data_IF_965469023671
#
_entry.id   IF_965469023671
#
_cell.length_a   1.000
_cell.length_b   1.000
_cell.length_c   1.000
_cell.angle_alpha   90.00
_cell.angle_beta   90.00
_cell.angle_gamma   90.00
#
_symmetry.space_group_name_H-M   'P 1'
#
loop_
_entity.id
_entity.type
_entity.pdbx_description
1 polymer ?
#
# COMPACT_ATOMS: atom_id res chain seq x y z
N UNK A 1 -21.92 -10.33 -35.43
CA UNK A 1 -20.32 -11.05 -34.94
C UNK A 1 -20.09 -10.07 -33.76
N UNK A 2 -19.94 -10.61 -32.39
CA UNK A 2 -19.61 -9.87 -31.41
C UNK A 2 -18.71 -10.63 -31.07
N UNK A 3 -17.40 -9.50 -31.09
CA UNK A 3 -16.29 -10.06 -30.14
C UNK A 3 -16.34 -9.71 -28.66
N UNK A 4 -16.28 -10.90 -28.34
CA UNK A 4 -15.82 -11.24 -26.48
C UNK A 4 -14.82 -10.62 -26.05
N UNK A 5 -15.06 -9.43 -25.42
CA UNK A 5 -14.10 -8.95 -24.48
C UNK A 5 -13.92 -9.97 -24.17
N UNK A 6 -12.33 -10.47 -23.79
CA UNK A 6 -11.89 -11.00 -23.04
C UNK A 6 -11.62 -10.55 -21.63
N UNK A 7 -12.47 -11.00 -20.42
CA UNK A 7 -12.21 -10.56 -19.24
C UNK A 7 -10.57 -11.46 -18.95
N UNK A 8 -10.01 -9.94 -19.01
CA UNK A 8 -8.36 -10.21 -18.51
C UNK A 8 -8.26 -10.21 -16.58
N UNK A 9 -9.60 -10.91 -16.22
CA UNK A 9 -9.82 -11.10 -14.90
C UNK A 9 -8.75 -12.19 -13.89
N UNK A 10 -7.39 -12.84 -14.55
CA UNK A 10 -6.62 -13.74 -14.38
C UNK A 10 -5.26 -13.18 -13.89
N UNK A 11 -5.32 -13.01 -12.43
CA UNK A 11 -4.37 -12.19 -11.73
C UNK A 11 -2.94 -11.98 -12.72
N UNK A 12 -2.96 -11.04 -13.02
CA UNK A 12 -1.74 -10.90 -13.92
C UNK A 12 -0.39 -10.43 -12.43
N UNK A 13 0.76 -11.14 -12.88
CA UNK A 13 1.60 -11.36 -11.65
C UNK A 13 2.02 -9.72 -11.16
N UNK A 14 2.31 -9.66 -9.95
CA UNK A 14 2.77 -8.49 -9.57
C UNK A 14 3.80 -7.64 -10.27
N UNK A 15 4.16 -7.94 -10.43
CA UNK A 15 5.48 -7.44 -11.36
C UNK A 15 4.80 -6.73 -12.83
N UNK A 16 4.18 -6.83 -13.03
CA UNK A 16 3.02 -6.72 -14.40
C UNK A 16 2.69 -5.32 -14.03
N UNK A 17 2.38 -5.08 -13.08
CA UNK A 17 1.85 -3.50 -12.54
C UNK A 17 2.82 -2.60 -12.52
N UNK A 18 4.17 -2.94 -12.94
CA UNK A 18 5.10 -2.04 -12.62
C UNK A 18 5.50 -1.38 -14.01
N UNK A 19 4.73 -2.46 -14.93
CA UNK A 19 4.31 -1.78 -16.75
C UNK A 19 3.78 -0.72 -17.12
N UNK A 20 4.12 0.16 -17.80
CA UNK A 20 3.07 1.23 -18.03
C UNK A 20 2.08 0.62 -19.22
N UNK A 21 0.47 1.04 -19.12
CA UNK A 21 0.12 0.71 -20.24
C UNK A 21 0.45 0.96 -21.63
N UNK A 22 -0.49 0.58 -22.40
CA UNK A 22 -0.18 1.34 -23.60
C UNK A 22 -0.72 2.69 -24.23
N UNK A 23 0.14 3.68 -24.70
CA UNK A 23 0.42 4.87 -25.08
C UNK A 23 0.30 5.98 -23.59
N UNK A 24 0.98 4.71 -22.47
CA UNK A 24 1.48 5.97 -20.70
C UNK A 24 2.21 6.99 -21.08
N UNK A 25 2.81 6.78 -22.24
CA UNK A 25 3.83 7.79 -22.80
C UNK A 25 5.27 7.76 -22.17
N UNK A 26 5.77 9.48 -22.00
CA UNK A 26 7.73 9.20 -21.38
C UNK A 26 7.40 8.19 -20.06
N UNK A 27 8.42 7.48 -19.32
CA UNK A 27 9.11 7.60 -18.21
C UNK A 27 9.10 8.70 -17.19
N UNK A 28 8.43 9.30 -16.81
CA UNK A 28 8.62 10.39 -15.49
C UNK A 28 9.40 10.11 -14.08
N UNK A 29 9.36 9.35 -13.38
CA UNK A 29 9.63 8.56 -12.43
C UNK A 29 8.68 7.29 -11.62
N UNK A 30 9.54 6.81 -10.67
CA UNK A 30 8.72 6.29 -9.54
C UNK A 30 9.02 6.32 -8.15
N UNK A 31 8.02 6.42 -7.41
CA UNK A 31 8.43 6.46 -5.76
C UNK A 31 7.70 5.47 -4.97
N UNK A 32 8.30 4.46 -4.34
CA UNK A 32 7.97 3.37 -3.74
C UNK A 32 7.76 2.91 -2.67
N UNK A 33 7.05 2.69 -1.62
CA UNK A 33 7.21 2.71 -0.52
C UNK A 33 7.14 0.93 0.24
N UNK A 34 8.39 0.59 0.87
CA UNK A 34 7.95 -0.98 1.78
C UNK A 34 8.87 -1.38 3.35
N UNK A 35 8.22 -2.19 3.48
CA UNK A 35 8.71 -2.30 4.92
C UNK A 35 10.15 -3.07 4.73
N UNK A 36 10.28 -4.36 3.97
CA UNK A 36 11.77 -4.93 3.73
C UNK A 36 11.74 -4.69 2.35
N UNK A 37 12.87 -4.56 1.84
CA UNK A 37 13.74 -4.20 1.04
C UNK A 37 14.97 -4.89 0.13
N UNK A 38 15.03 -5.36 -1.14
CA UNK A 38 15.97 -6.21 -1.69
C UNK A 38 16.20 -5.36 -3.34
N UNK A 39 17.44 -4.51 -2.96
CA UNK A 39 17.69 -3.87 -4.19
C UNK A 39 18.02 -4.52 -5.58
N UNK A 40 18.05 -5.55 -5.89
CA UNK A 40 18.32 -6.40 -6.78
C UNK A 40 16.67 -6.64 -7.22
N UNK A 41 15.92 -6.81 -7.07
CA UNK A 41 14.52 -7.07 -7.50
C UNK A 41 13.99 -6.08 -7.83
N UNK A 42 14.03 -4.70 -6.89
CA UNK A 42 13.37 -3.02 -7.29
C UNK A 42 14.30 -2.87 -8.64
N UNK A 43 15.63 -3.14 -8.84
CA UNK A 43 16.12 -2.24 -9.78
C UNK A 43 16.13 -3.38 -11.12
N UNK A 44 16.53 -4.69 -11.21
CA UNK A 44 16.80 -5.54 -12.47
C UNK A 44 15.49 -5.58 -12.57
N UNK A 45 13.83 -5.90 -11.88
CA UNK A 45 12.42 -6.18 -12.24
C UNK A 45 11.41 -5.36 -12.04
N UNK A 46 11.78 -4.38 -11.29
CA UNK A 46 10.48 -3.51 -11.22
C UNK A 46 10.98 -2.12 -12.07
N UNK A 47 12.02 -1.68 -11.92
CA UNK A 47 12.37 -0.24 -12.80
C UNK A 47 12.51 -1.14 -14.11
N UNK A 48 13.26 -2.36 -14.29
CA UNK A 48 13.27 -2.95 -15.52
C UNK A 48 11.93 -2.85 -16.39
N UNK A 49 10.88 -3.03 -15.75
CA UNK A 49 9.68 -2.93 -16.65
C UNK A 49 8.71 -1.34 -16.52
N UNK A 50 9.14 -0.72 -15.61
CA UNK A 50 8.68 0.56 -15.18
C UNK A 50 9.04 1.43 -16.64
N UNK A 51 10.23 1.08 -17.04
CA UNK A 51 11.64 1.91 -18.09
C UNK A 51 11.23 1.58 -19.41
N UNK A 52 10.43 0.07 -19.28
CA UNK A 52 10.22 -0.88 -20.44
C UNK A 52 11.78 -1.48 -21.07
N UNK A 53 12.73 -1.67 -20.40
CA UNK A 53 13.64 -2.09 -20.88
C UNK A 53 13.62 -3.64 -21.87
N UNK A 54 14.22 -3.35 -23.20
CA UNK A 54 14.04 -4.47 -24.07
C UNK A 54 15.35 -5.53 -23.62
N UNK A 55 16.33 -5.28 -22.77
CA UNK A 55 17.46 -6.58 -22.47
C UNK A 55 17.20 -6.89 -21.51
N UNK A 56 17.29 -8.33 -21.28
CA UNK A 56 17.46 -9.55 -20.32
C UNK A 56 18.36 -9.35 -18.75
N UNK A 57 18.41 -8.88 -17.96
CA UNK A 57 19.43 -8.74 -16.82
C UNK A 57 20.05 -10.08 -16.73
N UNK A 58 19.78 -11.03 -16.84
CA UNK A 58 20.41 -12.90 -16.70
C UNK A 58 20.94 -12.84 -17.89
N UNK A 59 20.99 -12.41 -19.25
CA UNK A 59 21.23 -12.53 -20.34
C UNK A 59 22.11 -11.70 -20.90
N UNK A 60 22.05 -10.54 -20.83
CA UNK A 60 22.58 -9.58 -21.44
C UNK A 60 22.65 -8.08 -20.80
N UNK A 61 23.55 -8.63 -19.41
CA UNK A 61 23.97 -7.93 -18.58
C UNK A 61 25.13 -6.17 -18.83
N UNK A 62 25.77 -6.39 -19.76
CA UNK A 62 25.73 -5.07 -20.01
C UNK A 62 25.04 -3.96 -20.92
N UNK A 63 24.04 -4.86 -21.51
CA UNK A 63 22.88 -4.22 -22.67
C UNK A 63 22.12 -3.83 -21.92
N UNK A 64 21.81 -4.33 -20.42
CA UNK A 64 20.94 -4.01 -19.67
C UNK A 64 21.07 -2.97 -18.55
N UNK A 65 22.93 -2.88 -18.06
CA UNK A 65 23.04 -1.77 -17.64
C UNK A 65 22.86 0.07 -18.21
N UNK A 66 23.64 -0.44 -19.83
CA UNK A 66 23.53 0.78 -20.57
C UNK A 66 21.94 1.25 -20.80
N UNK A 67 21.20 0.53 -21.29
CA UNK A 67 20.26 0.93 -21.32
C UNK A 67 18.90 1.35 -20.08
N UNK A 68 19.22 0.81 -19.24
CA UNK A 68 18.88 0.98 -17.50
C UNK A 68 19.45 2.75 -17.36
N UNK A 69 20.72 3.04 -17.52
CA UNK A 69 21.89 4.08 -17.41
C UNK A 69 21.06 5.14 -17.68
N UNK A 70 20.88 5.17 -19.47
CA UNK A 70 20.31 5.86 -20.22
C UNK A 70 19.18 6.20 -19.85
N UNK A 71 17.78 5.19 -19.90
CA UNK A 71 16.51 5.35 -19.11
C UNK A 71 16.46 6.11 -17.82
N UNK A 72 17.02 5.73 -16.71
CA UNK A 72 17.14 6.51 -15.34
C UNK A 72 17.79 7.87 -15.49
N UNK A 73 18.32 8.51 -16.58
CA UNK A 73 18.88 9.49 -16.82
C UNK A 73 17.81 10.48 -17.04
N UNK A 74 16.61 10.00 -17.38
CA UNK A 74 15.57 11.63 -17.26
C UNK A 74 14.51 10.84 -16.36
N UNK A 75 14.54 9.99 -15.53
CA UNK A 75 13.42 9.53 -15.15
C UNK A 75 14.01 9.47 -13.29
N UNK A 76 12.99 9.85 -12.45
CA UNK A 76 13.31 9.59 -11.17
C UNK A 76 13.19 8.16 -10.63
N UNK A 77 13.47 7.64 -9.79
CA UNK A 77 13.41 6.16 -8.84
C UNK A 77 13.71 6.69 -7.83
N UNK A 78 13.13 6.39 -6.81
CA UNK A 78 13.36 6.10 -5.42
C UNK A 78 12.36 5.36 -4.41
N UNK A 79 12.89 4.69 -3.20
CA UNK A 79 12.28 4.05 -2.16
C UNK A 79 12.22 4.35 -1.07
N UNK A 80 11.34 4.55 -0.21
CA UNK A 80 11.27 4.78 1.25
C UNK A 80 10.90 3.59 1.88
N UNK A 81 11.94 2.97 2.55
CA UNK A 81 11.77 2.01 3.19
C UNK A 81 12.20 1.93 4.97
N UNK A 82 11.42 1.11 5.82
CA UNK A 82 11.88 1.40 6.81
C UNK A 82 13.57 1.00 7.01
N UNK A 83 13.66 1.97 8.21
CA UNK A 83 15.11 2.15 8.71
C UNK A 83 15.98 1.09 8.91
N UNK A 84 15.09 -0.09 9.56
CA UNK A 84 15.92 -1.30 9.99
C UNK A 84 16.30 -2.18 8.63
N UNK A 85 15.69 -1.88 7.68
CA UNK A 85 15.62 -2.43 5.95
C UNK A 85 16.41 -1.83 4.90
N UNK A 86 16.34 -0.28 5.24
CA UNK A 86 17.21 0.33 4.12
C UNK A 86 19.01 0.39 4.17
N UNK A 87 19.58 -0.42 4.74
CA UNK A 87 20.82 -0.85 4.85
C UNK A 87 21.23 -1.46 3.92
N UNK A 88 20.65 -2.25 3.16
CA UNK A 88 21.17 -3.65 2.33
C UNK A 88 21.55 -3.63 0.62
N UNK A 89 21.67 -1.95 0.42
CA UNK A 89 22.34 -1.82 -0.90
C UNK A 89 21.88 -0.21 -1.41
N UNK A 90 22.93 0.41 -2.16
CA UNK A 90 23.01 1.53 -2.75
C UNK A 90 23.27 1.92 -4.26
N UNK A 91 22.60 2.57 -4.87
CA UNK A 91 23.07 3.07 -5.83
C UNK A 91 23.02 4.04 -6.39
N UNK A 92 23.62 4.65 -7.18
CA UNK A 92 23.70 5.80 -7.77
C UNK A 92 22.56 6.77 -8.94
N UNK A 93 22.12 6.19 -8.89
CA UNK A 93 20.87 6.29 -10.12
C UNK A 93 19.54 6.05 -9.56
N UNK A 94 19.19 6.05 -8.20
CA UNK A 94 17.60 5.53 -7.42
C UNK A 94 18.13 5.51 -6.09
N UNK A 95 17.16 6.11 -5.55
CA UNK A 95 17.41 6.89 -4.02
C UNK A 95 16.92 5.75 -2.89
N UNK A 96 17.55 5.40 -2.02
CA UNK A 96 16.70 5.38 -0.60
C UNK A 96 16.65 5.90 0.48
N UNK A 97 15.52 5.85 0.21
CA UNK A 97 15.15 7.04 1.95
C UNK A 97 14.57 6.48 2.89
N UNK A 98 15.32 5.85 4.08
CA UNK A 98 15.38 5.06 5.02
C UNK A 98 14.18 6.47 5.98
N UNK A 99 13.31 5.58 6.34
CA UNK A 99 12.17 6.64 6.96
C UNK A 99 11.99 6.01 8.27
N UNK A 100 11.99 6.69 9.44
CA UNK A 100 12.25 6.44 10.70
C UNK A 100 10.77 7.09 11.34
N UNK A 101 10.02 5.77 11.60
CA UNK A 101 8.64 6.33 12.62
C UNK A 101 8.99 5.85 13.89
N UNK A 102 8.78 7.06 14.56
CA UNK A 102 8.64 7.03 16.04
C UNK A 102 8.50 6.36 16.80
N UNK A 103 8.88 5.03 17.46
CA UNK A 103 8.30 4.03 18.54
C UNK A 103 7.19 3.15 17.52
N UNK A 104 7.11 3.00 16.01
CA UNK A 104 6.81 2.46 15.12
C UNK A 104 7.95 1.67 14.06
N UNK A 105 6.65 1.34 13.03
CA UNK A 105 7.55 0.91 11.69
C UNK A 105 7.17 1.24 10.51
N UNK A 106 7.68 1.90 9.59
CA UNK A 106 6.81 1.75 8.43
C UNK A 106 6.43 0.55 7.60
N UNK A 107 5.65 0.26 7.45
CA UNK A 107 5.01 -1.22 6.84
C UNK A 107 3.73 -0.91 5.36
N UNK A 108 3.47 0.78 5.02
CA UNK A 108 3.01 0.71 4.20
C UNK A 108 3.65 0.32 2.80
N UNK A 109 2.86 -0.15 1.76
CA UNK A 109 3.48 -0.43 0.46
C UNK A 109 2.71 0.36 -0.61
N UNK A 110 2.72 1.23 -0.96
CA UNK A 110 2.19 2.24 -1.72
C UNK A 110 3.18 2.46 -3.15
N UNK A 111 3.02 1.95 -4.02
CA UNK A 111 3.87 2.35 -5.16
C UNK A 111 3.07 4.18 -5.95
N UNK A 112 3.85 4.70 -6.23
CA UNK A 112 3.72 5.92 -7.32
C UNK A 112 4.03 5.99 -8.85
N UNK A 113 4.02 5.17 -9.90
CA UNK A 113 4.70 5.07 -11.42
C UNK A 113 3.90 6.10 -11.99
N UNK A 114 4.65 7.18 -12.55
CA UNK A 114 4.33 8.12 -13.42
C UNK A 114 5.32 7.91 -14.89
N UNK A 115 4.18 8.09 -15.86
CA UNK A 115 4.45 8.70 -17.52
C UNK A 115 3.84 9.43 -17.66
N UNK A 116 4.47 10.02 -18.53
CA UNK A 116 3.49 11.65 -19.23
C UNK A 116 2.19 11.62 -19.74
N UNK A 117 1.78 10.49 -19.95
CA UNK A 117 -0.01 10.27 -20.28
C UNK A 117 -0.33 9.18 -19.21
N UNK A 118 0.20 8.64 -18.11
CA UNK A 118 -0.26 8.10 -17.21
C UNK A 118 0.33 8.10 -15.87
N UNK A 119 -0.38 8.25 -14.32
CA UNK A 119 0.06 7.87 -13.29
C UNK A 119 -0.92 6.57 -12.59
N UNK A 120 -0.09 5.56 -11.86
CA UNK A 120 -0.50 4.56 -11.55
C UNK A 120 0.10 4.62 -9.95
N UNK A 121 -0.81 4.18 -8.82
CA UNK A 121 -1.45 4.65 -6.92
C UNK A 121 -1.16 3.06 -7.36
N UNK A 122 -0.04 2.35 -7.08
CA UNK A 122 -0.10 0.82 -6.36
C UNK A 122 -0.16 0.47 -5.03
N UNK A 123 -1.62 0.27 -4.46
CA UNK A 123 -1.82 -0.21 -3.22
C UNK A 123 -1.42 -1.69 -2.88
N UNK A 124 -0.21 -2.28 -2.39
CA UNK A 124 -0.16 -3.86 -2.43
C UNK A 124 0.09 -3.99 -0.97
N UNK A 125 -0.10 -5.84 -0.36
CA UNK A 125 0.74 -6.26 1.21
C UNK A 125 1.93 -6.81 0.29
N UNK A 126 2.70 -6.76 -0.46
CA UNK A 126 3.75 -7.25 -0.92
C UNK A 126 5.00 -6.37 -0.49
N UNK A 127 5.65 -6.77 -0.20
CA UNK A 127 7.28 -5.95 -0.05
C UNK A 127 8.21 -6.34 -1.22
N UNK A 128 8.85 -5.16 -1.49
CA UNK A 128 9.28 -5.30 -2.50
C UNK A 128 10.82 -6.11 -2.61
N UNK A 129 10.49 -7.54 -2.68
CA UNK A 129 11.69 -8.48 -2.09
C UNK A 129 11.05 -9.98 -3.23
N UNK A 130 12.01 -10.50 -3.66
CA UNK A 130 11.40 -11.67 -4.63
C UNK A 130 10.47 -12.49 -3.97
N UNK A 131 10.65 -12.89 -2.66
CA UNK A 131 9.75 -13.38 -1.75
C UNK A 131 7.92 -13.00 -2.36
N UNK A 132 8.18 -11.30 -1.76
CA UNK A 132 6.33 -10.70 -1.78
C UNK A 132 6.31 -10.42 -3.58
N UNK A 133 6.64 -10.38 -4.08
CA UNK A 133 6.82 -10.08 -6.00
C UNK A 133 6.36 -11.73 -6.89
N UNK A 134 6.83 -12.62 -6.56
CA UNK A 134 6.95 -13.86 -6.99
C UNK A 134 6.29 -15.09 -6.41
N UNK A 135 6.40 -15.18 -4.87
CA UNK A 135 6.21 -16.51 -4.15
C UNK A 135 5.07 -16.40 -3.52
N UNK A 136 4.85 -15.11 -2.72
CA UNK A 136 3.74 -15.18 -1.61
C UNK A 136 2.43 -14.92 -2.32
N UNK A 137 0.90 -15.21 -2.04
CA UNK A 137 -0.25 -14.46 -2.45
C UNK A 137 -0.17 -13.62 -1.55
N UNK A 138 -0.61 -12.43 -2.62
CA UNK A 138 -0.14 -11.31 -2.42
C UNK A 138 -1.60 -10.52 -2.89
N UNK A 139 -2.47 -9.36 -2.11
CA UNK A 139 -3.45 -8.88 -2.37
C UNK A 139 -2.88 -7.03 -3.52
N UNK A 140 -3.02 -6.64 -4.11
CA UNK A 140 -2.58 -5.48 -4.80
C UNK A 140 -4.47 -4.60 -6.00
N UNK A 141 -3.84 -3.30 -5.60
CA UNK A 141 -5.03 -3.23 -5.78
C UNK A 141 -4.13 -1.43 -6.82
N UNK A 142 -4.37 -1.68 -8.51
CA UNK A 142 -4.17 -0.42 -8.85
C UNK A 142 -4.77 0.35 -9.03
N UNK A 143 -4.66 1.92 -9.41
CA UNK A 143 -5.29 3.02 -9.28
C UNK A 143 -4.46 3.81 -10.40
N UNK A 144 -5.28 3.81 -11.60
CA UNK A 144 -5.30 4.53 -12.81
C UNK A 144 -5.72 5.45 -12.96
N UNK A 145 -4.39 6.66 -13.29
CA UNK A 145 -5.27 8.09 -13.22
C UNK A 145 -4.89 8.09 -15.23
N UNK A 146 -5.58 8.84 -15.80
CA UNK A 146 -5.41 9.11 -17.54
C UNK A 146 -6.02 10.45 -17.52
N UNK A 147 -5.24 11.27 -18.64
CA UNK A 147 -5.29 12.50 -19.21
C UNK A 147 -6.90 12.92 -18.77
N UNK A 148 -7.87 12.01 -19.50
CA UNK A 148 -9.62 11.92 -19.57
C UNK A 148 -10.03 11.65 -18.42
N UNK A 149 -9.22 11.25 -17.52
CA UNK A 149 -9.76 10.55 -16.52
C UNK A 149 -9.24 10.14 -15.10
N UNK A 150 -8.97 11.27 -14.08
CA UNK A 150 -8.67 11.30 -12.88
C UNK A 150 -9.10 11.53 -11.94
N UNK A 151 -9.22 10.79 -11.10
CA UNK A 151 -9.37 10.72 -9.14
C UNK A 151 -8.57 11.62 -8.91
N UNK A 152 -8.33 12.57 -8.64
CA UNK A 152 -7.33 13.97 -8.11
C UNK A 152 -7.63 13.90 -6.88
N UNK A 153 -8.67 13.56 -5.93
CA UNK A 153 -8.68 13.97 -4.80
C UNK A 153 -7.79 12.41 -4.16
N UNK A 154 -7.90 11.02 -4.81
CA UNK A 154 -7.28 9.71 -4.30
C UNK A 154 -5.37 10.16 -4.52
N UNK A 155 -5.28 10.97 -5.62
CA UNK A 155 -4.03 11.10 -6.04
C UNK A 155 -3.53 12.28 -4.87
N UNK A 156 -4.50 13.42 -4.25
CA UNK A 156 -4.12 14.49 -3.29
C UNK A 156 -3.65 13.49 -2.50
N UNK A 157 -4.36 12.32 -2.18
CA UNK A 157 -4.31 11.41 -0.64
C UNK A 157 -3.01 10.64 -0.98
N UNK A 158 -2.84 10.25 -1.83
CA UNK A 158 -1.52 9.12 -1.96
C UNK A 158 -0.51 9.98 -2.37
N UNK A 159 0.14 11.61 -2.87
CA UNK A 159 0.55 11.73 -2.59
C UNK A 159 0.97 12.86 -1.51
N UNK A 160 0.06 13.40 -0.72
CA UNK A 160 0.31 13.70 0.77
C UNK A 160 0.73 12.78 1.71
N UNK A 161 0.51 11.63 1.66
CA UNK A 161 1.22 10.29 2.32
C UNK A 161 2.75 10.13 1.84
N UNK A 162 2.77 10.07 0.87
CA UNK A 162 3.91 9.90 0.39
C UNK A 162 5.04 11.59 0.76
N UNK A 163 4.65 12.74 0.83
CA UNK A 163 5.41 13.69 1.43
C UNK A 163 5.43 13.71 2.83
N UNK A 164 4.21 13.12 3.52
CA UNK A 164 4.53 13.04 5.02
C UNK A 164 5.18 11.89 5.39
N UNK A 165 5.58 11.05 4.57
CA UNK A 165 6.54 9.95 5.24
C UNK A 165 7.95 10.65 4.53
N UNK A 166 8.10 11.16 3.70
CA UNK A 166 9.46 11.90 3.29
C UNK A 166 9.74 12.76 4.73
N UNK A 167 8.86 13.62 5.30
CA UNK A 167 8.64 14.53 6.28
C UNK A 167 9.39 13.48 7.57
N UNK A 168 9.57 12.37 7.69
CA UNK A 168 10.38 11.21 8.54
C UNK A 168 11.70 10.38 8.28
N UNK A 169 12.01 11.22 7.28
CA UNK A 169 13.46 10.73 6.57
C UNK A 169 14.77 11.23 7.24
N UNK A 170 15.62 10.88 7.14
CA UNK A 170 16.40 11.83 8.05
C UNK A 170 17.31 12.69 6.99
N UNK A 171 17.90 13.79 7.33
CA UNK A 171 18.22 14.75 6.31
C UNK A 171 16.81 15.17 5.77
N UNK A 172 15.55 15.09 6.25
CA UNK A 172 14.36 15.95 5.65
C UNK A 172 14.75 17.44 6.25
N UNK A 173 15.10 18.10 7.04
CA UNK A 173 15.02 18.95 7.71
C UNK A 173 16.58 20.19 7.12
N UNK A 174 17.41 19.58 6.57
CA UNK A 174 18.53 20.01 6.07
C UNK A 174 18.55 19.70 4.67
N UNK A 175 17.19 19.31 3.93
CA UNK A 175 17.34 18.99 2.43
C UNK A 175 18.53 18.45 1.82
N UNK A 176 18.14 16.71 1.90
CA UNK A 176 19.63 16.59 1.36
C UNK A 176 19.05 16.02 -0.39
N UNK A 177 20.13 16.12 -0.90
CA UNK A 177 19.39 15.98 -2.41
C UNK A 177 18.47 14.88 -2.79
N UNK A 178 18.57 13.70 -2.10
CA UNK A 178 17.54 12.45 -2.16
C UNK A 178 16.64 12.74 -2.03
N UNK A 179 16.16 13.88 -0.74
CA UNK A 179 14.76 14.24 -0.55
C UNK A 179 14.22 15.13 -1.38
N UNK A 180 14.85 16.29 -1.67
CA UNK A 180 14.70 17.26 -3.15
C UNK A 180 14.29 16.52 -3.96
N UNK A 181 14.78 15.43 -4.67
CA UNK A 181 14.31 14.72 -5.61
C UNK A 181 12.84 14.14 -5.46
N UNK A 182 13.10 13.73 -4.88
CA UNK A 182 11.60 12.93 -4.01
C UNK A 182 10.43 13.74 -3.82
N UNK A 183 11.05 14.88 -3.45
CA UNK A 183 9.95 16.04 -3.19
C UNK A 183 9.50 16.27 -4.61
N UNK A 184 10.15 17.25 -5.20
CA UNK A 184 10.28 17.71 -6.26
C UNK A 184 9.14 16.62 -7.63
N UNK A 185 9.74 15.60 -7.80
CA UNK A 185 9.04 14.40 -8.32
C UNK A 185 7.53 14.30 -7.64
N UNK A 186 7.19 14.43 -6.41
CA UNK A 186 5.97 14.30 -5.77
C UNK A 186 5.39 15.30 -6.37
N UNK A 187 6.10 16.84 -6.12
CA UNK A 187 5.28 18.06 -6.81
C UNK A 187 4.89 18.12 -8.34
N UNK A 188 5.46 17.28 -9.41
CA UNK A 188 5.44 16.84 -10.94
C UNK A 188 3.93 16.36 -10.97
N UNK A 189 4.35 15.29 -10.35
CA UNK A 189 2.90 14.22 -10.69
C UNK A 189 2.00 15.12 -10.35
N UNK A 190 1.99 15.63 -8.80
CA UNK A 190 0.87 16.87 -8.47
C UNK A 190 0.37 17.52 -9.69
N UNK A 191 0.86 18.47 -10.05
CA UNK A 191 0.87 19.35 -11.32
C UNK A 191 0.42 18.54 -12.43
N UNK A 192 0.92 17.55 -13.00
CA UNK A 192 0.56 16.55 -13.67
C UNK A 192 -0.79 16.32 -13.81
N UNK A 193 -1.48 15.56 -12.85
CA UNK A 193 -2.53 15.00 -12.66
C UNK A 193 -3.48 16.31 -12.25
N UNK A 194 -3.10 17.50 -11.59
CA UNK A 194 -3.98 18.58 -11.56
C UNK A 194 -4.55 19.28 -12.97
N UNK A 195 -3.44 19.26 -13.92
CA UNK A 195 -4.08 19.57 -15.48
C UNK A 195 -4.70 18.55 -16.08
N UNK A 196 -5.04 17.40 -15.71
CA UNK A 196 -6.05 16.29 -16.32
C UNK A 196 -7.78 16.11 -16.30
N UNK A 197 -8.36 15.84 -16.52
CA UNK A 197 -9.66 16.11 -16.40
C UNK A 197 -10.17 15.11 -15.51
N UNK A 198 -10.96 15.37 -14.25
CA UNK A 198 -11.30 15.05 -13.28
C UNK A 198 -12.62 13.76 -13.82
N UNK A 199 -12.25 12.25 -12.97
CA UNK A 199 -13.04 11.41 -13.44
C UNK A 199 -14.09 11.62 -12.99
N UNK A 200 -15.71 11.41 -13.92
CA UNK A 200 -17.09 10.93 -13.64
C UNK A 200 -17.02 10.36 -12.25
N UNK A 201 -17.82 11.05 -11.43
CA UNK A 201 -18.09 10.68 -10.14
C UNK A 201 -19.31 9.36 -10.34
N UNK A 202 -18.51 8.10 -9.90
CA UNK A 202 -19.37 6.70 -9.90
C UNK A 202 -20.40 7.24 -8.58
N UNK A 203 -20.86 7.12 -8.91
CA UNK A 203 -22.51 7.14 -7.31
C UNK A 203 -22.44 5.74 -7.26
N UNK A 204 -22.06 4.91 -7.45
CA UNK A 204 -22.30 3.25 -7.07
C UNK A 204 -20.82 2.73 -6.20
N UNK A 205 -19.66 3.81 -6.47
CA UNK A 205 -18.25 2.99 -5.57
C UNK A 205 -17.64 3.98 -5.28
N UNK A 206 -17.29 4.86 -4.38
CA UNK A 206 -16.63 5.61 -3.39
C UNK A 206 -15.47 5.27 -3.24
N UNK A 207 -14.32 5.61 -2.92
CA UNK A 207 -12.83 5.36 -2.55
C UNK A 207 -12.24 6.22 -1.89
N UNK A 208 -11.35 5.85 -0.50
CA UNK A 208 -10.71 6.76 -0.06
C UNK A 208 -9.14 5.84 0.15
N UNK A 209 -8.27 6.41 0.62
CA UNK A 209 -6.91 6.36 0.42
C UNK A 209 -6.83 6.37 2.56
N UNK A 210 -7.08 6.01 3.17
CA UNK A 210 -6.57 5.85 4.60
C UNK A 210 -5.05 5.75 5.24
N UNK A 211 -4.65 6.35 6.10
CA UNK A 211 -3.22 6.15 6.75
C UNK A 211 -3.30 5.89 8.05
N UNK A 212 -2.26 5.31 8.69
CA UNK A 212 -2.46 5.13 9.99
C UNK A 212 -1.09 6.10 10.12
N UNK A 213 -0.67 7.34 10.87
CA UNK A 213 0.84 8.01 10.69
C UNK A 213 1.05 8.41 12.21
N UNK A 214 2.20 8.41 12.54
CA UNK A 214 2.88 9.15 13.82
C UNK A 214 2.38 10.55 13.48
N UNK A 215 2.26 10.97 15.18
CA UNK A 215 2.44 12.71 15.58
C UNK A 215 3.39 12.67 14.24
N UNK A 216 3.52 14.29 13.24
CA UNK A 216 4.51 14.11 12.29
C UNK A 216 5.11 15.58 13.13
N UNK A 217 6.84 15.72 12.21
CA UNK A 217 7.30 17.39 12.51
C UNK A 217 5.96 18.16 12.16
N UNK A 218 6.15 19.60 13.19
CA UNK A 218 5.22 20.77 12.97
C UNK A 218 3.90 20.41 13.49
N UNK A 219 4.16 19.27 14.49
CA UNK A 219 2.91 19.04 15.40
C UNK A 219 1.21 18.78 14.96
N UNK A 220 0.84 18.18 13.83
CA UNK A 220 0.07 17.46 12.74
C UNK A 220 0.00 16.30 13.89
N UNK A 221 -1.68 16.35 14.63
CA UNK A 221 -1.47 15.30 15.10
C UNK A 221 -1.79 13.73 14.83
N UNK A 222 -1.12 12.58 15.56
CA UNK A 222 -1.35 11.69 15.02
C UNK A 222 -2.62 11.04 14.15
N UNK A 223 -2.73 10.31 13.15
CA UNK A 223 -3.82 9.77 12.15
C UNK A 223 -3.98 8.39 12.63
N UNK A 224 -5.28 7.77 12.48
CA UNK A 224 -5.81 6.32 12.62
C UNK A 224 -6.11 6.26 11.36
N UNK A 225 -6.06 5.48 10.34
CA UNK A 225 -7.08 4.68 9.05
C UNK A 225 -8.02 4.02 9.39
N UNK A 226 -7.96 3.18 10.54
CA UNK A 226 -9.64 3.09 11.10
C UNK A 226 -10.67 4.14 11.43
N UNK A 227 -10.42 5.09 12.22
CA UNK A 227 -11.19 6.44 12.57
C UNK A 227 -11.49 7.08 11.57
N UNK A 228 -10.39 7.39 10.32
CA UNK A 228 -10.77 7.91 8.88
C UNK A 228 -11.61 6.45 8.36
N UNK A 229 -11.78 5.83 8.12
CA UNK A 229 -12.44 4.83 7.67
C UNK A 229 -13.73 5.14 8.30
N UNK A 230 -14.50 4.57 9.55
CA UNK A 230 -15.32 4.70 10.00
C UNK A 230 -15.70 6.30 9.70
N UNK A 231 -15.06 7.64 10.11
CA UNK A 231 -15.96 8.72 9.36
C UNK A 231 -16.24 8.72 8.25
N UNK A 232 -15.67 8.13 7.31
CA UNK A 232 -15.77 7.54 5.70
C UNK A 232 -17.24 7.67 5.35
N UNK A 233 -17.68 6.25 6.40
CA UNK A 233 -18.48 5.24 6.24
C UNK A 233 -19.93 6.74 6.74
N UNK A 234 -19.57 7.23 8.46
CA UNK A 234 -20.43 7.82 8.75
C UNK A 234 -21.03 8.85 7.98
N UNK A 235 -19.93 9.79 7.30
CA UNK A 235 -20.71 10.97 6.62
C UNK A 235 -22.19 10.63 5.56
N UNK A 236 -21.74 9.15 5.28
CA UNK A 236 -22.34 8.76 3.91
C UNK A 236 -23.82 7.86 4.59
N UNK A 237 -23.82 6.94 5.16
CA UNK A 237 -24.83 5.71 5.37
C UNK A 237 -25.13 5.83 6.80
N UNK A 238 -24.28 6.78 7.74
CA UNK A 238 -24.20 6.52 9.82
C UNK A 238 -23.24 5.63 9.94
N UNK A 239 -23.09 5.14 11.37
CA UNK A 239 -22.28 4.11 11.63
C UNK A 239 -22.08 2.99 11.63
N UNK A 240 -21.65 2.20 11.09
CA UNK A 240 -21.49 0.71 10.96
C UNK A 240 -22.12 0.12 11.77
N UNK A 241 -23.13 -1.30 11.88
CA UNK A 241 -23.35 -2.37 12.79
C UNK A 241 -22.90 -3.32 12.77
N UNK A 242 -22.35 -4.10 11.54
CA UNK A 242 -21.18 -5.07 11.45
C UNK A 242 -19.79 -4.85 10.97
N UNK A 243 -19.12 -5.27 11.87
CA UNK A 243 -17.40 -5.43 11.24
C UNK A 243 -17.09 -6.89 10.89
N UNK A 244 -16.03 -7.00 9.80
CA UNK A 244 -15.62 -7.74 9.81
C UNK A 244 -13.59 -7.99 9.63
N UNK A 245 -13.35 -8.13 10.68
CA UNK A 245 -11.65 -8.12 10.93
C UNK A 245 -10.88 -9.39 10.87
N UNK A 246 -10.19 -9.56 9.90
CA UNK A 246 -8.94 -10.37 9.52
C UNK A 246 -7.97 -10.06 9.41
N UNK A 247 -7.30 -10.72 10.49
CA UNK A 247 -5.61 -10.15 10.49
C UNK A 247 -4.93 -11.39 10.95
N UNK A 248 -3.83 -11.85 9.84
CA UNK A 248 -2.58 -12.59 10.54
C UNK A 248 -2.01 -12.47 11.95
N UNK A 249 -1.96 -10.94 12.14
CA UNK A 249 -0.95 -10.93 13.18
C UNK A 249 -1.99 -10.31 14.15
N UNK A 250 -1.39 -10.19 15.38
CA UNK A 250 -2.00 -9.59 16.59
C UNK A 250 -1.13 -9.34 17.72
N UNK A 251 -0.46 -8.16 18.22
CA UNK A 251 -0.07 -7.34 18.77
C UNK A 251 0.23 -8.38 20.33
N UNK A 252 0.91 -8.51 21.16
CA UNK A 252 0.74 -9.62 22.15
C UNK A 252 0.42 -8.92 23.23
N UNK A 253 0.54 -7.49 23.33
CA UNK A 253 0.54 -6.63 24.46
C UNK A 253 -1.19 -6.27 24.32
N UNK A 254 -1.53 -5.63 25.80
CA UNK A 254 -3.20 -5.20 26.23
C UNK A 254 -3.15 -4.72 25.23
N UNK A 255 -2.86 -3.58 24.59
CA UNK A 255 -3.37 -2.43 23.42
C UNK A 255 -3.85 -3.24 22.21
N UNK A 256 -4.06 -4.20 22.35
CA UNK A 256 -4.98 -4.99 21.46
C UNK A 256 -6.40 -4.67 21.90
N UNK A 257 -6.56 -4.44 22.91
CA UNK A 257 -7.84 -3.49 23.60
C UNK A 257 -8.55 -2.49 22.66
N UNK A 258 -7.33 -1.46 22.70
CA UNK A 258 -7.57 -0.50 22.04
C UNK A 258 -8.21 -0.12 20.48
N UNK A 259 -7.38 -1.01 19.28
CA UNK A 259 -7.93 -0.84 18.74
C UNK A 259 -9.43 -1.59 18.25
N UNK A 260 -9.68 -2.74 18.94
CA UNK A 260 -10.90 -3.12 19.02
C UNK A 260 -12.15 -2.19 19.61
N UNK A 261 -11.81 -1.28 21.00
CA UNK A 261 -12.34 -0.42 21.56
C UNK A 261 -12.35 0.48 20.41
N UNK A 262 -11.47 1.47 20.35
CA UNK A 262 -11.76 2.37 19.06
C UNK A 262 -12.89 1.60 18.00
N UNK A 263 -12.92 0.58 17.32
CA UNK A 263 -14.12 -0.01 16.49
C UNK A 263 -15.05 0.10 17.26
N UNK A 264 -14.99 -0.42 18.01
CA UNK A 264 -16.26 -0.29 18.83
C UNK A 264 -17.25 0.59 19.38
N UNK A 265 -16.18 1.82 19.56
CA UNK A 265 -17.21 3.37 19.54
C UNK A 265 -17.35 3.74 18.24
N UNK A 266 -16.83 3.32 17.06
CA UNK A 266 -16.87 3.73 15.79
C UNK A 266 -18.06 2.90 15.01
N UNK A 267 -18.86 1.77 15.56
CA UNK A 267 -20.21 1.29 15.75
C UNK A 267 -21.10 1.84 15.68
N UNK A 268 -22.66 1.97 15.31
CA UNK A 268 -24.06 2.25 15.70
C UNK A 268 -24.36 1.66 16.76
N UNK A 269 -25.09 2.72 17.45
CA UNK A 269 -25.27 2.74 18.97
C UNK A 269 -26.84 2.63 18.97
N UNK A 270 -27.53 1.67 19.97
CA UNK A 270 -29.25 1.14 20.40
C UNK A 270 -29.66 0.05 19.10
N UNK A 271 -29.23 -0.42 18.38
CA UNK A 271 -29.07 -1.33 17.16
C UNK A 271 -28.21 -2.86 17.60
N UNK A 272 -28.32 -3.91 16.94
CA UNK A 272 -28.03 -5.20 17.38
C UNK A 272 -26.42 -4.62 16.72
N UNK A 273 -24.93 -4.91 16.94
CA UNK A 273 -24.00 -4.91 16.68
C UNK A 273 -23.34 -6.10 16.28
N UNK A 274 -22.61 -6.66 15.76
CA UNK A 274 -22.44 -7.90 15.09
C UNK A 274 -20.31 -7.73 14.81
N UNK A 275 -19.59 -8.40 15.67
CA UNK A 275 -18.27 -8.65 15.13
C UNK A 275 -17.69 -9.65 14.53
N UNK A 276 -17.09 -9.96 13.88
CA UNK A 276 -16.47 -11.11 13.52
C UNK A 276 -14.76 -11.36 13.28
N UNK A 277 -14.55 -11.54 13.90
CA UNK A 277 -13.30 -11.76 13.79
C UNK A 277 -12.45 -13.28 13.02
N UNK A 278 -11.58 -13.20 12.04
CA UNK A 278 -11.02 -14.18 11.41
C UNK A 278 -9.22 -13.90 11.61
N UNK A 279 -9.09 -15.04 12.45
CA UNK A 279 -7.70 -15.05 13.12
C UNK A 279 -7.15 -16.66 12.79
N UNK A 280 -5.40 -16.43 12.84
CA UNK A 280 -4.85 -17.76 12.74
C UNK A 280 -4.99 -19.11 13.96
N UNK A 281 -5.18 -20.29 13.37
CA UNK A 281 -5.39 -21.13 14.31
C UNK A 281 -4.52 -22.18 13.88
N UNK A 282 -3.73 -22.78 15.07
CA UNK A 282 -3.09 -23.97 15.74
C UNK A 282 -4.41 -25.11 15.68
N UNK A 283 -3.93 -25.99 14.94
CA UNK A 283 -4.15 -27.35 15.35
C UNK A 283 -3.26 -28.37 15.43
N UNK A 284 -3.08 -28.55 17.02
CA UNK A 284 -2.48 -29.55 17.98
C UNK A 284 -3.06 -30.90 17.72
N UNK A 285 -2.58 -31.98 16.95
CA UNK A 285 -3.13 -32.97 17.13
C UNK A 285 -3.13 -33.94 17.84
N UNK A 286 -2.32 -33.74 19.15
CA UNK A 286 -2.98 -33.72 20.56
C UNK A 286 -4.22 -33.63 20.78
N UNK A 287 -4.17 -32.29 20.80
CA UNK A 287 -5.59 -31.31 21.65
C UNK A 287 -6.82 -31.37 20.55
N UNK A 288 -7.54 -31.87 20.94
CA UNK A 288 -9.15 -32.06 20.04
C UNK A 288 -9.45 -30.41 20.09
N UNK A 289 -9.06 -29.44 20.68
CA UNK A 289 -9.07 -27.77 20.74
C UNK A 289 -8.44 -26.89 19.59
N UNK A 290 -8.33 -26.43 18.75
CA UNK A 290 -7.68 -25.75 18.32
C UNK A 290 -7.55 -24.22 18.97
N UNK A 291 -6.41 -23.89 19.30
CA UNK A 291 -5.51 -22.75 19.55
C UNK A 291 -5.71 -21.60 18.75
N UNK A 292 -6.33 -20.33 19.22
CA UNK A 292 -5.87 -19.29 18.41
C UNK A 292 -5.45 -18.22 18.60
N UNK A 293 -4.83 -18.06 17.61
CA UNK A 293 -3.31 -16.67 17.33
C UNK A 293 -3.51 -15.70 17.64
N UNK A 294 -4.60 -15.13 18.52
CA UNK A 294 -4.97 -13.73 18.90
C UNK A 294 -5.24 -13.43 20.22
N UNK A 295 -4.63 -12.21 21.00
CA UNK A 295 -5.02 -12.70 22.21
C UNK A 295 -6.67 -12.04 23.02
N UNK A 296 -6.93 -12.89 24.08
CA UNK A 296 -8.12 -12.95 24.57
C UNK A 296 -8.84 -11.47 24.67
N UNK A 297 -7.94 -10.57 24.95
CA UNK A 297 -8.69 -9.31 25.14
C UNK A 297 -9.59 -8.41 23.68
N UNK A 298 -9.00 -8.87 22.80
CA UNK A 298 -9.63 -8.47 21.50
C UNK A 298 -11.12 -8.86 21.52
N UNK A 299 -11.48 -10.52 22.09
CA UNK A 299 -12.66 -11.01 22.43
C UNK A 299 -13.53 -10.54 23.54
N UNK A 300 -12.57 -10.64 24.91
CA UNK A 300 -13.20 -9.85 25.71
C UNK A 300 -13.59 -8.17 25.69
N UNK A 301 -13.24 -7.79 24.96
CA UNK A 301 -13.16 -6.33 24.65
C UNK A 301 -14.30 -5.88 23.77
N UNK A 302 -14.30 -6.95 22.50
CA UNK A 302 -14.98 -6.90 21.60
C UNK A 302 -17.01 -7.30 22.75
N UNK A 303 -17.10 -8.54 23.47
CA UNK A 303 -18.39 -8.71 24.33
C UNK A 303 -18.88 -7.51 25.06
N UNK A 304 -17.85 -6.98 25.68
CA UNK A 304 -18.74 -5.51 26.47
C UNK A 304 -19.23 -4.33 25.50
N UNK A 305 -19.03 -4.95 24.13
CA UNK A 305 -19.91 -3.42 23.28
C UNK A 305 -21.08 -4.16 22.34
N UNK A 306 -20.56 -5.72 22.00
CA UNK A 306 -21.24 -5.98 21.32
C UNK A 306 -22.35 -7.44 21.15
N UNK A 307 -23.67 -7.29 20.91
CA UNK A 307 -24.22 -8.18 20.94
C UNK A 307 -24.22 -9.65 20.29
N UNK A 308 -23.02 -9.54 19.60
CA UNK A 308 -22.95 -10.60 18.80
C UNK A 308 -21.00 -10.64 18.44
N UNK A 309 -20.51 -11.84 18.73
CA UNK A 309 -18.97 -11.80 18.81
C UNK A 309 -18.77 -13.12 17.96
N UNK A 310 -18.01 -13.05 17.13
CA UNK A 310 -17.82 -14.49 16.02
C UNK A 310 -16.33 -14.87 15.74
N UNK A 311 -15.99 -16.00 16.38
CA UNK A 311 -14.78 -16.21 15.81
C UNK A 311 -14.60 -17.08 15.02
N UNK A 312 -13.58 -17.06 14.30
CA UNK A 312 -13.51 -18.24 13.23
C UNK A 312 -12.08 -18.23 12.91
N UNK A 313 -11.40 -19.39 12.18
CA UNK A 313 -10.12 -19.46 11.92
C UNK A 313 -9.76 -19.05 10.80
N UNK A 314 -8.72 -17.99 10.00
CA UNK A 314 -8.50 -17.90 9.13
C UNK A 314 -8.28 -19.05 7.51
N UNK A 315 -9.00 -19.17 6.84
CA UNK A 315 -9.07 -20.14 6.14
C UNK A 315 -7.18 -20.91 5.52
N UNK A 316 -6.98 -21.89 5.39
CA UNK A 316 -5.41 -22.45 5.46
C UNK A 316 -4.90 -22.06 3.68
N UNK A 317 -6.60 -22.32 2.88
CA UNK A 317 -6.84 -22.63 1.73
C UNK A 317 -8.21 -21.52 1.06
N UNK A 318 -7.95 -20.70 -0.15
CA UNK A 318 -8.88 -20.20 -0.49
C UNK A 318 -9.99 -20.51 -1.37
N UNK A 319 -10.49 -21.69 -1.08
CA UNK A 319 -11.66 -22.33 -2.16
C UNK A 319 -12.57 -21.90 -2.99
N UNK A 320 -12.16 -20.51 -3.12
CA UNK A 320 -12.58 -19.89 -4.31
C UNK A 320 -11.55 -19.26 -5.29
N UNK A 321 -10.40 -19.38 -5.21
CA UNK A 321 -9.16 -19.23 -5.82
C UNK A 321 -9.26 -17.67 -6.12
N UNK A 322 -9.56 -16.82 -5.95
CA UNK A 322 -9.55 -15.58 -6.81
C UNK A 322 -7.87 -14.31 -6.21
#
# INVERSE_FOLDING_TARGET
MSAKQKDKGAGAALLDQWRPPDNAGEAIGCLATTYTFQPELFEEYCLGRFLELDSEPDKESLSFMLERESRLGGAYAGVLVDKAAAGQGHSLRWDILPVRVPRGKQHAKVSVLAWSDHVRILVASANLTTQGYRTNQEVAVPVDLTPDSADKELAAEALQFLQDLIGLVPGYAVRTPEVDRALQFLDQVGRLVQGWTSAKSDAALRRQLVFTLPQLPGGRPPESALDEALQFVRRRGGSPDTAWVASPFFDVSDDASEVTQALCKGMARGGKRTIRYCVPMLLDEANKHPRLLAPKAILDTAREYADRVEVAGLPKEDAAGN
#
